data_IF_881759603083
#
_entry.id   IF_881759603083
#
_cell.length_a   1.000
_cell.length_b   1.000
_cell.length_c   1.000
_cell.angle_alpha   90.00
_cell.angle_beta   90.00
_cell.angle_gamma   90.00
#
_symmetry.space_group_name_H-M   'P 1'
#
loop_
_entity.id
_entity.type
_entity.pdbx_description
1 polymer ?
#
# COMPACT_ATOMS: atom_id res chain seq x y z
N UNK A 1 3.81 33.16 -1.94
CA UNK A 1 3.64 32.19 -0.77
C UNK A 1 3.98 31.07 -1.57
N UNK A 2 4.24 30.43 -0.21
CA UNK A 2 5.20 28.56 -0.70
C UNK A 2 4.12 27.97 -0.87
N UNK A 3 4.28 27.30 -1.98
CA UNK A 3 3.26 26.22 -2.24
C UNK A 3 3.20 25.29 -1.07
N UNK A 4 3.50 25.08 0.37
CA UNK A 4 2.79 24.44 1.45
C UNK A 4 2.29 25.49 2.41
N UNK A 5 2.25 26.68 2.01
CA UNK A 5 1.05 27.79 3.00
C UNK A 5 0.16 27.58 2.33
N UNK A 6 0.03 27.72 0.91
CA UNK A 6 -1.06 27.66 0.07
C UNK A 6 -2.26 26.60 0.91
N UNK A 7 -1.15 25.25 0.72
CA UNK A 7 -2.45 24.24 0.87
C UNK A 7 -2.58 23.95 2.35
N UNK A 8 -2.06 24.49 3.07
CA UNK A 8 -2.79 25.12 4.54
C UNK A 8 -3.74 26.07 4.65
N UNK A 9 -3.81 26.79 3.74
CA UNK A 9 -5.08 27.71 3.97
C UNK A 9 -5.71 26.88 3.16
N UNK A 10 -5.81 26.31 2.22
CA UNK A 10 -7.26 25.39 1.17
C UNK A 10 -7.12 24.52 2.16
N UNK A 11 -6.83 23.52 2.55
CA UNK A 11 -7.05 22.46 3.66
C UNK A 11 -8.32 23.01 4.32
N UNK A 12 -8.10 24.64 5.36
CA UNK A 12 -9.25 24.79 6.27
C UNK A 12 -10.21 25.32 5.49
N UNK A 13 -10.08 26.13 4.35
CA UNK A 13 -11.14 26.57 3.84
C UNK A 13 -11.90 25.50 3.13
N UNK A 14 -11.43 24.04 2.78
CA UNK A 14 -12.66 22.94 2.37
C UNK A 14 -12.68 22.30 3.28
N UNK A 15 -12.37 21.94 4.75
CA UNK A 15 -12.42 21.27 5.58
C UNK A 15 -11.70 19.82 4.98
N UNK A 16 -10.57 20.21 4.70
CA UNK A 16 -10.05 19.29 3.66
C UNK A 16 -8.67 18.03 4.59
N UNK A 17 -8.93 16.79 4.86
CA UNK A 17 -7.61 16.35 5.28
C UNK A 17 -6.47 15.63 3.96
N UNK A 18 -5.31 15.50 4.06
CA UNK A 18 -4.18 15.00 3.09
C UNK A 18 -3.98 13.55 3.81
N UNK A 19 -3.88 12.71 2.96
CA UNK A 19 -3.52 11.17 3.54
C UNK A 19 -2.68 10.99 2.40
N UNK A 20 -1.63 10.56 3.07
CA UNK A 20 -0.14 10.27 2.55
C UNK A 20 0.15 8.96 2.31
N UNK A 21 0.89 8.00 1.32
CA UNK A 21 1.35 6.95 1.17
C UNK A 21 2.42 7.21 2.13
N UNK A 22 3.29 6.25 2.40
CA UNK A 22 5.10 6.36 2.57
C UNK A 22 5.95 6.12 1.52
N UNK A 23 5.14 6.32 0.24
CA UNK A 23 6.15 6.56 -1.09
C UNK A 23 5.99 7.67 -1.94
N UNK A 24 5.41 8.48 -0.66
CA UNK A 24 5.42 9.58 -1.68
C UNK A 24 6.50 10.62 -1.62
N UNK A 25 6.51 11.26 -2.30
CA UNK A 25 7.75 12.54 -1.85
C UNK A 25 8.33 13.27 -0.97
N UNK A 26 9.51 13.42 -0.20
CA UNK A 26 9.72 13.78 1.18
C UNK A 26 8.48 15.68 1.85
N UNK A 27 8.34 16.00 0.90
CA UNK A 27 7.72 17.49 0.48
C UNK A 27 5.72 17.24 1.05
N UNK A 28 5.54 16.09 0.39
CA UNK A 28 4.22 15.26 0.13
C UNK A 28 3.94 14.82 1.71
N UNK A 29 4.67 14.39 2.33
CA UNK A 29 5.22 13.51 3.67
C UNK A 29 5.10 14.60 4.80
N UNK A 30 5.86 15.42 4.18
CA UNK A 30 5.39 16.60 5.18
C UNK A 30 4.62 17.54 5.74
N UNK A 31 3.64 18.04 4.72
CA UNK A 31 2.33 17.87 4.70
C UNK A 31 0.66 17.77 4.62
N UNK A 32 1.25 16.52 4.55
CA UNK A 32 -0.08 15.44 4.98
C UNK A 32 -0.38 15.76 6.65
N UNK A 33 -1.89 15.33 6.89
CA UNK A 33 -2.09 15.08 7.97
C UNK A 33 -1.99 13.52 8.61
N UNK A 34 -1.60 12.84 8.29
CA UNK A 34 -1.58 11.47 8.04
C UNK A 34 -0.36 10.87 6.40
N UNK A 35 0.43 9.92 7.22
CA UNK A 35 0.98 8.91 6.70
C UNK A 35 1.00 7.98 6.94
N UNK A 36 1.32 6.98 5.97
CA UNK A 36 1.25 5.65 6.72
C UNK A 36 1.05 4.60 5.70
N UNK A 37 1.24 3.44 5.81
CA UNK A 37 0.61 2.19 4.44
C UNK A 37 -0.86 1.92 4.16
N UNK A 38 -0.98 1.18 3.13
CA UNK A 38 -2.58 0.85 2.77
C UNK A 38 -3.19 1.03 4.16
N UNK A 39 -3.28 0.02 4.97
CA UNK A 39 -4.10 -0.74 5.94
C UNK A 39 -4.19 0.97 6.69
N UNK A 40 -3.44 1.72 7.21
CA UNK A 40 -3.29 3.19 7.91
C UNK A 40 -4.10 4.10 7.40
N UNK A 41 -3.89 3.74 5.59
CA UNK A 41 -4.48 4.92 5.33
C UNK A 41 -5.87 4.99 5.08
N UNK A 42 -6.78 3.22 5.12
CA UNK A 42 -7.78 3.23 4.84
C UNK A 42 -8.75 3.44 6.33
N UNK A 43 -8.06 3.16 7.21
CA UNK A 43 -8.42 3.35 8.74
C UNK A 43 -8.90 4.49 8.84
N UNK A 44 -7.69 5.42 8.49
CA UNK A 44 -8.05 7.01 8.68
C UNK A 44 -8.75 7.73 7.85
N UNK A 45 -9.03 7.04 6.50
CA UNK A 45 -9.88 7.58 5.73
C UNK A 45 -11.32 6.97 6.24
N UNK A 46 -11.59 5.86 6.96
CA UNK A 46 -13.01 5.64 7.49
C UNK A 46 -13.00 6.70 8.91
N UNK A 47 -12.44 6.94 9.60
CA UNK A 47 -12.11 7.94 10.79
C UNK A 47 -12.58 9.19 10.93
N UNK A 48 -12.02 9.81 9.79
CA UNK A 48 -11.70 11.26 9.83
C UNK A 48 -13.28 11.47 9.43
N UNK A 49 -13.67 13.09 10.02
CA UNK A 49 -14.77 14.08 9.86
C UNK A 49 -14.40 14.59 9.00
N UNK A 50 -13.82 15.24 8.27
CA UNK A 50 -13.30 16.04 7.31
C UNK A 50 -14.43 15.69 6.04
N UNK A 51 -14.99 16.96 5.23
CA UNK A 51 -15.75 16.63 4.29
C UNK A 51 -15.10 16.05 2.70
N UNK A 52 -13.72 16.80 3.10
CA UNK A 52 -12.63 16.46 2.13
C UNK A 52 -11.30 15.26 2.12
N UNK A 53 -11.28 14.57 1.21
CA UNK A 53 -9.51 13.43 1.21
C UNK A 53 -9.33 14.26 0.11
N UNK A 54 -7.96 14.32 0.09
CA UNK A 54 -6.93 14.42 -0.81
C UNK A 54 -5.76 13.02 -0.78
N UNK A 55 -6.21 12.48 -1.58
CA UNK A 55 -5.26 11.29 -1.21
C UNK A 55 -4.29 11.21 -2.00
N UNK A 56 -3.16 11.00 -1.49
CA UNK A 56 -1.93 11.27 -2.43
C UNK A 56 -1.51 9.91 -2.04
N UNK A 57 -1.35 9.37 -3.13
CA UNK A 57 -1.00 7.79 -3.35
C UNK A 57 -1.76 7.38 -4.91
N UNK A 58 -1.80 6.07 -4.68
CA UNK A 58 -2.22 5.42 -5.98
C UNK A 58 -3.51 4.81 -6.25
N UNK A 59 -4.30 5.34 -7.84
CA UNK A 59 -5.29 5.27 -8.20
C UNK A 59 -6.27 4.31 -7.03
N UNK A 60 -5.90 3.24 -6.83
CA UNK A 60 -6.63 1.78 -6.06
C UNK A 60 -7.04 2.00 -4.41
N UNK A 61 -6.05 3.16 -4.51
CA UNK A 61 -6.21 3.50 -2.71
C UNK A 61 -6.81 4.91 -2.77
N UNK A 62 -7.32 5.94 -3.42
CA UNK A 62 -7.99 7.11 -3.62
C UNK A 62 -9.68 5.85 -3.78
N UNK A 63 -9.56 4.85 -4.53
CA UNK A 63 -11.05 4.51 -4.77
C UNK A 63 -11.14 3.86 -3.78
N UNK A 64 -10.13 3.04 -2.76
CA UNK A 64 -10.87 2.32 -1.51
C UNK A 64 -11.12 3.19 -0.25
N UNK A 65 -10.30 4.93 -0.85
CA UNK A 65 -11.01 5.67 0.64
C UNK A 65 -12.81 5.92 0.12
N UNK A 66 -12.55 6.62 -1.37
CA UNK A 66 -14.16 6.67 -1.58
C UNK A 66 -15.39 5.62 -1.39
N UNK A 67 -15.21 4.12 -1.48
CA UNK A 67 -15.50 2.73 -1.34
C UNK A 67 -16.19 2.81 0.40
N UNK A 68 -15.12 3.37 1.12
CA UNK A 68 -15.36 3.40 2.37
C UNK A 68 -15.94 4.97 2.84
N UNK A 69 -16.09 5.45 2.17
CA UNK A 69 -16.68 6.89 2.36
C UNK A 69 -17.85 7.49 0.82
N UNK A 70 -18.64 7.10 1.04
CA UNK A 70 -19.24 7.32 -0.11
C UNK A 70 -20.05 8.52 -0.40
N UNK A 71 -19.96 9.65 0.77
CA UNK A 71 -20.33 10.70 0.82
C UNK A 71 -19.50 11.49 0.74
N UNK A 72 -18.23 11.28 0.89
CA UNK A 72 -17.06 11.69 1.06
C UNK A 72 -16.29 12.85 -0.33
N UNK A 73 -16.33 13.60 -0.03
CA UNK A 73 -15.56 14.52 -1.55
C UNK A 73 -14.01 13.60 -1.48
N UNK A 74 -13.18 12.27 -2.54
CA UNK A 74 -12.36 12.39 -2.68
C UNK A 74 -11.24 12.64 -3.74
N UNK A 75 -10.78 13.11 -3.35
CA UNK A 75 -9.57 14.17 -4.94
C UNK A 75 -8.69 13.05 -4.98
N UNK A 76 -8.21 13.09 -6.10
CA UNK A 76 -6.91 12.23 -6.57
C UNK A 76 -6.47 13.23 -7.49
N UNK A 77 -5.17 14.03 -6.66
CA UNK A 77 -4.59 14.98 -7.42
C UNK A 77 -3.76 14.54 -8.90
N UNK A 78 -3.43 13.58 -9.47
CA UNK A 78 -3.02 13.01 -10.30
C UNK A 78 -3.64 11.77 -11.23
N UNK A 79 -4.31 11.75 -12.10
CA UNK A 79 -5.03 10.57 -12.26
C UNK A 79 -4.36 9.47 -13.24
N UNK A 80 -2.72 10.09 -13.19
CA UNK A 80 -1.83 8.71 -14.24
C UNK A 80 -1.18 7.89 -13.40
N UNK A 81 -1.27 8.45 -11.60
CA UNK A 81 -0.92 8.04 -10.84
C UNK A 81 -0.86 6.54 -10.29
N UNK A 82 -1.25 5.38 -11.29
CA UNK A 82 -1.46 4.52 -11.02
C UNK A 82 -0.62 3.15 -10.92
N UNK A 83 -1.06 2.22 -9.97
CA UNK A 83 -0.73 0.93 -9.69
C UNK A 83 -0.20 -0.13 -10.87
N UNK A 84 0.87 -0.47 -11.58
CA UNK A 84 0.60 -1.31 -12.60
C UNK A 84 0.50 -2.50 -12.40
N UNK A 85 1.32 -2.93 -11.40
CA UNK A 85 0.33 -4.47 -10.46
C UNK A 85 -1.03 -4.55 -10.22
N UNK A 86 -1.62 -3.27 -9.56
CA UNK A 86 -2.92 -3.46 -9.59
C UNK A 86 -3.79 -3.68 -11.13
N UNK A 87 -3.40 -3.31 -11.88
CA UNK A 87 -3.51 -2.85 -13.43
C UNK A 87 -3.37 -4.68 -14.02
N UNK A 88 -2.42 -5.98 -13.66
CA UNK A 88 -1.90 -6.70 -14.35
C UNK A 88 -3.24 -7.74 -13.54
N UNK A 89 -4.20 -7.65 -12.76
CA UNK A 89 -5.32 -8.39 -12.54
C UNK A 89 -6.95 -7.61 -12.90
N UNK A 90 -7.27 -8.34 -14.05
CA UNK A 90 -8.45 -8.12 -14.90
C UNK A 90 -9.94 -8.69 -13.59
N UNK A 91 -10.24 -7.95 -13.72
CA UNK A 91 -11.94 -8.86 -13.59
C UNK A 91 -12.62 -9.36 -14.09
N UNK A 92 -12.60 -9.40 -15.31
CA UNK A 92 -13.12 -10.20 -16.39
C UNK A 92 -12.80 -12.57 -16.55
N UNK A 93 -10.88 -12.00 -16.15
CA UNK A 93 -10.16 -13.27 -16.03
C UNK A 93 -10.32 -13.72 -14.48
N UNK A 94 -10.32 -12.88 -13.73
CA UNK A 94 -10.33 -13.64 -12.02
C UNK A 94 -12.14 -13.98 -11.69
N UNK A 95 -12.86 -13.55 -12.61
CA UNK A 95 -14.28 -13.79 -12.81
C UNK A 95 -14.04 -15.65 -13.33
N UNK A 96 -13.37 -15.87 -14.37
CA UNK A 96 -13.05 -16.91 -15.29
C UNK A 96 -12.59 -17.78 -14.15
N UNK A 97 -11.58 -17.47 -13.66
CA UNK A 97 -10.76 -18.02 -12.35
C UNK A 97 -11.32 -19.09 -11.56
N UNK A 98 -12.91 -18.18 -10.87
CA UNK A 98 -13.44 -18.21 -9.40
C UNK A 98 -14.40 -18.96 -10.11
N UNK A 99 -14.92 -19.32 -11.46
CA UNK A 99 -15.73 -20.79 -12.33
C UNK A 99 -14.69 -21.58 -12.08
N UNK A 100 -13.75 -21.98 -12.70
CA UNK A 100 -12.56 -23.13 -12.49
C UNK A 100 -12.52 -23.44 -11.16
N UNK A 101 -12.40 -23.10 -10.39
CA UNK A 101 -12.14 -22.80 -8.43
C UNK A 101 -13.35 -22.70 -7.39
N UNK A 102 -14.58 -22.82 -7.34
CA UNK A 102 -15.71 -22.40 -6.97
C UNK A 102 -15.72 -22.66 -5.53
N UNK A 103 -15.05 -23.81 -5.11
CA UNK A 103 -14.72 -23.82 -3.80
C UNK A 103 -14.18 -22.38 -3.06
N UNK A 104 -12.83 -21.74 -3.85
CA UNK A 104 -11.60 -21.20 -3.20
C UNK A 104 -12.95 -19.79 -2.95
N UNK A 105 -12.13 -19.29 -1.75
CA UNK A 105 -12.38 -18.02 -1.50
C UNK A 105 -11.08 -17.00 -2.10
N UNK A 106 -12.21 -15.56 -2.52
CA UNK A 106 -11.11 -14.83 -3.06
C UNK A 106 -10.42 -13.54 -2.12
N UNK A 107 -9.21 -13.54 -1.71
CA UNK A 107 -8.84 -12.69 -1.01
C UNK A 107 -7.66 -11.35 -2.18
N UNK A 108 -8.46 -10.19 -2.18
CA UNK A 108 -7.83 -9.40 -3.09
C UNK A 108 -6.40 -8.39 -2.02
N UNK A 109 -5.32 -8.47 -2.33
CA UNK A 109 -4.45 -7.42 -2.27
C UNK A 109 -5.35 -6.25 -2.19
N UNK A 110 -4.93 -4.85 -0.68
CA UNK A 110 -5.27 -3.81 -1.57
C UNK A 110 -5.00 -2.85 -2.54
N UNK A 111 -3.68 -3.31 -3.58
CA UNK A 111 -3.14 -3.15 -4.49
C UNK A 111 -4.09 -3.76 -5.84
N UNK A 112 -5.33 -3.43 -6.33
CA UNK A 112 -6.28 -3.97 -6.58
C UNK A 112 -7.73 -3.32 -7.51
N UNK A 113 -8.13 -2.93 -8.46
CA UNK A 113 -9.54 -2.21 -8.72
C UNK A 113 -10.42 -2.35 -7.57
N UNK A 114 -11.33 -1.42 -7.90
CA UNK A 114 -12.72 -1.29 -6.76
C UNK A 114 -13.31 -2.61 -7.95
N UNK A 115 -13.56 -2.86 -9.04
CA UNK A 115 -13.93 -3.86 -9.51
C UNK A 115 -13.51 -5.31 -9.61
N UNK A 116 -12.08 -5.62 -9.36
CA UNK A 116 -11.37 -6.87 -8.17
C UNK A 116 -11.79 -7.06 -7.29
N UNK A 117 -12.04 -5.72 -6.31
CA UNK A 117 -12.40 -5.91 -4.79
C UNK A 117 -14.00 -6.44 -4.84
N UNK A 118 -14.83 -5.98 -5.84
CA UNK A 118 -16.42 -6.68 -5.73
C UNK A 118 -16.26 -8.00 -6.07
N UNK A 119 -15.05 -8.70 -6.23
CA UNK A 119 -15.05 -10.26 -6.13
C UNK A 119 -14.50 -10.87 -4.99
N UNK A 120 -14.04 -10.04 -4.27
CA UNK A 120 -13.35 -10.64 -3.55
C UNK A 120 -14.04 -11.29 -2.16
N UNK A 121 -13.78 -12.13 -1.54
CA UNK A 121 -14.16 -12.31 -0.12
C UNK A 121 -13.81 -12.01 0.95
N UNK A 122 -12.60 -11.11 1.17
CA UNK A 122 -11.65 -10.50 1.74
C UNK A 122 -10.96 -9.80 1.60
N UNK A 123 -10.21 -8.38 1.29
CA UNK A 123 -9.31 -7.90 1.40
C UNK A 123 -8.09 -8.01 2.28
N UNK A 124 -6.96 -7.79 1.86
CA UNK A 124 -5.71 -7.17 2.62
C UNK A 124 -4.59 -6.39 2.48
N UNK A 125 -3.85 -6.29 3.50
CA UNK A 125 -2.60 -5.69 2.83
C UNK A 125 -1.06 -6.49 3.30
N UNK A 126 0.15 -6.06 3.07
CA UNK A 126 0.96 -6.43 3.58
C UNK A 126 1.34 -6.92 4.99
N UNK A 127 0.46 -6.19 5.96
CA UNK A 127 0.34 -5.56 7.33
C UNK A 127 -0.50 -6.82 7.51
N UNK A 128 -1.25 -7.31 6.85
CA UNK A 128 -2.02 -8.30 7.54
C UNK A 128 -2.71 -9.65 6.47
N UNK A 129 -2.39 -9.84 5.19
CA UNK A 129 -2.46 -10.76 4.74
C UNK A 129 -2.46 -12.14 5.37
N UNK A 130 -1.22 -12.56 5.74
CA UNK A 130 -1.17 -14.11 6.68
C UNK A 130 -2.31 -14.22 8.09
N UNK A 131 -2.88 -12.75 8.15
CA UNK A 131 -3.83 -12.96 9.84
C UNK A 131 -5.11 -13.21 8.66
N UNK A 132 -5.30 -12.56 7.73
CA UNK A 132 -6.63 -12.27 6.78
C UNK A 132 -6.83 -13.80 6.08
N UNK A 133 -5.75 -14.60 5.66
CA UNK A 133 -5.98 -15.55 4.64
C UNK A 133 -5.63 -16.98 5.94
N UNK A 134 -5.84 -17.09 7.17
CA UNK A 134 -5.76 -17.72 8.22
C UNK A 134 -6.85 -18.01 8.96
N UNK A 135 -8.35 -16.50 8.50
CA UNK A 135 -9.28 -16.50 8.98
C UNK A 135 -10.64 -17.07 8.23
N UNK A 136 -9.83 -17.21 6.97
CA UNK A 136 -11.00 -18.04 6.04
C UNK A 136 -11.63 -19.46 6.43
N UNK A 137 -12.02 -19.71 5.85
CA UNK A 137 -13.51 -21.08 6.27
C UNK A 137 -12.71 -21.76 4.89
N UNK A 138 -12.32 -21.61 3.84
CA UNK A 138 -11.67 -22.30 2.52
C UNK A 138 -10.67 -22.83 2.46
N UNK A 139 -10.24 -24.09 2.48
CA UNK A 139 -8.87 -24.40 2.67
C UNK A 139 -7.93 -24.37 1.49
N UNK A 140 -9.02 -23.47 0.45
CA UNK A 140 -7.90 -23.38 -1.03
C UNK A 140 -8.22 -21.53 -0.80
N UNK A 141 -7.70 -21.08 -1.56
CA UNK A 141 -7.47 -19.35 -1.62
C UNK A 141 -7.19 -19.31 -3.07
N UNK A 142 -8.10 -18.31 -3.93
CA UNK A 142 -7.22 -17.24 -4.75
C UNK A 142 -6.75 -15.63 -4.30
N UNK A 143 -5.33 -15.99 -4.65
CA UNK A 143 -4.81 -14.53 -3.81
C UNK A 143 -4.43 -14.18 -5.16
N UNK A 144 -4.77 -12.80 -4.75
CA UNK A 144 -4.97 -11.31 -6.07
C UNK A 144 -3.75 -10.10 -5.43
N UNK A 145 -3.22 -9.07 -6.75
CA UNK A 145 -2.50 -9.74 -7.59
C UNK A 145 -0.90 -10.60 -7.22
N UNK A 146 -0.73 -9.80 -6.25
CA UNK A 146 0.68 -10.20 -6.34
C UNK A 146 1.18 -11.61 -5.82
N UNK A 147 1.80 -12.16 -6.58
CA UNK A 147 2.35 -13.75 -6.36
C UNK A 147 2.98 -13.71 -5.55
N UNK A 148 4.49 -12.86 -5.18
CA UNK A 148 5.13 -12.85 -4.09
C UNK A 148 5.13 -12.85 -2.84
N UNK A 149 3.72 -11.65 -2.59
CA UNK A 149 2.70 -11.66 -1.52
C UNK A 149 1.94 -13.03 -1.14
N UNK A 150 1.32 -13.57 -2.02
CA UNK A 150 0.55 -14.91 -2.01
C UNK A 150 1.60 -16.09 -1.66
N UNK A 151 2.86 -16.17 -2.47
CA UNK A 151 4.34 -16.72 -1.79
C UNK A 151 4.32 -16.97 -0.60
N UNK A 152 5.03 -15.65 -0.24
CA UNK A 152 4.81 -14.80 1.18
C UNK A 152 3.83 -15.85 2.16
N UNK A 153 2.88 -15.48 2.23
CA UNK A 153 1.46 -15.99 3.22
C UNK A 153 1.67 -17.77 2.74
N UNK A 154 1.80 -18.13 2.32
CA UNK A 154 1.93 -19.67 1.88
C UNK A 154 2.81 -20.41 2.79
N UNK A 155 3.78 -19.46 3.04
CA UNK A 155 5.04 -19.83 4.22
C UNK A 155 4.23 -20.39 5.38
N UNK A 156 2.90 -19.62 6.00
CA UNK A 156 2.61 -19.19 7.28
C UNK A 156 0.92 -19.66 7.50
N UNK A 157 0.34 -20.41 6.51
CA UNK A 157 -0.39 -21.30 6.27
C UNK A 157 -0.54 -22.58 5.73
N UNK A 158 -1.59 -23.81 5.70
CA UNK A 158 -1.90 -24.82 5.99
C UNK A 158 -2.27 -25.12 4.41
N UNK A 159 -3.31 -23.58 3.99
CA UNK A 159 -4.37 -23.40 3.35
C UNK A 159 -3.11 -23.27 1.69
N UNK A 160 -4.08 -24.13 0.97
CA UNK A 160 -3.78 -23.62 -0.63
C UNK A 160 -3.84 -22.93 -1.05
N UNK A 161 -2.83 -21.90 -1.88
CA UNK A 161 -2.79 -20.71 -2.49
C UNK A 161 -2.52 -21.04 -4.02
N UNK A 162 -3.79 -20.18 -4.41
CA UNK A 162 -3.86 -20.05 -5.97
C UNK A 162 -3.50 -18.56 -6.22
N UNK A 163 -2.12 -18.41 -6.59
CA UNK A 163 -1.49 -16.88 -6.90
C UNK A 163 -2.32 -16.51 -8.20
N UNK A 164 -1.85 -15.18 -8.45
CA UNK A 164 -2.19 -14.17 -9.38
C UNK A 164 -0.98 -13.83 -9.97
N UNK A 165 -0.87 -14.29 -11.23
CA UNK A 165 0.69 -14.06 -11.71
C UNK A 165 1.05 -12.28 -11.96
N UNK A 166 0.85 -11.75 -10.76
CA UNK A 166 1.12 -9.88 -11.33
C UNK A 166 2.30 -9.82 -10.11
N UNK A 167 2.94 -8.49 -10.08
CA UNK A 167 4.00 -8.74 -9.87
C UNK A 167 4.16 -7.26 -9.22
N UNK A 168 5.38 -6.46 -8.45
CA UNK A 168 5.50 -4.85 -8.12
C UNK A 168 6.73 -5.13 -8.92
N UNK A 169 6.54 -4.11 -9.80
CA UNK A 169 8.18 -3.89 -10.63
C UNK A 169 9.36 -2.81 -9.91
N UNK A 170 8.54 -2.30 -8.77
CA UNK A 170 9.74 -1.55 -7.58
C UNK A 170 10.36 -2.63 -6.90
N UNK A 171 9.39 -3.30 -6.62
CA UNK A 171 10.08 -4.61 -5.42
C UNK A 171 10.95 -5.56 -6.52
N UNK A 172 10.53 -5.98 -7.36
CA UNK A 172 11.14 -6.69 -8.68
C UNK A 172 12.34 -6.46 -8.82
N UNK A 173 12.94 -5.38 -8.92
CA UNK A 173 13.77 -4.56 -8.80
C UNK A 173 14.93 -4.63 -7.90
N UNK A 174 14.80 -4.87 -7.17
CA UNK A 174 15.53 -5.48 -5.24
C UNK A 174 16.00 -6.66 -5.59
N UNK A 175 17.21 -7.32 -5.74
CA UNK A 175 18.06 -7.82 -5.90
C UNK A 175 19.01 -8.33 -4.90
N UNK A 176 19.60 -9.75 -4.77
CA UNK A 176 19.91 -10.11 -3.73
C UNK A 176 21.82 -9.84 -3.95
N UNK A 177 21.80 -9.66 -5.32
CA UNK A 177 22.70 -8.88 -5.74
C UNK A 177 23.23 -7.82 -5.09
N UNK A 178 21.84 -6.71 -5.15
CA UNK A 178 22.02 -5.55 -4.64
C UNK A 178 22.04 -5.54 -3.19
N UNK A 179 21.47 -6.38 -2.45
CA UNK A 179 21.70 -6.51 -1.15
C UNK A 179 22.96 -6.74 -0.73
N UNK A 180 23.20 -7.80 -0.95
CA UNK A 180 24.91 -8.64 -0.62
C UNK A 180 25.76 -7.08 -0.97
N UNK A 181 25.65 -6.62 -2.11
CA UNK A 181 26.94 -5.87 -1.81
C UNK A 181 26.17 -4.26 -0.85
N UNK A 182 25.22 -4.24 -0.81
CA UNK A 182 25.08 -3.38 0.79
C UNK A 182 25.25 -4.18 2.14
N UNK A 183 24.92 -5.35 2.11
CA UNK A 183 25.85 -5.89 3.14
C UNK A 183 27.12 -6.32 3.32
N UNK A 184 27.92 -6.28 2.13
CA UNK A 184 29.22 -5.92 2.73
C UNK A 184 29.86 -5.11 2.80
N UNK A 185 29.24 -3.77 2.23
CA UNK A 185 29.44 -2.16 2.68
C UNK A 185 29.46 -1.64 4.32
N UNK A 186 27.89 -2.93 4.53
CA UNK A 186 27.55 -2.68 5.79
C UNK A 186 27.00 -3.82 6.40
N UNK A 187 28.32 -4.56 7.18
CA UNK A 187 28.29 -5.73 7.66
C UNK A 187 27.60 -5.91 8.87
N UNK A 188 27.23 -4.77 9.69
CA UNK A 188 26.39 -4.30 11.07
C UNK A 188 25.18 -4.11 10.57
N UNK A 189 24.46 -3.58 9.55
CA UNK A 189 23.11 -3.44 9.06
C UNK A 189 22.01 -4.84 8.92
N UNK A 190 20.77 -4.50 9.63
CA UNK A 190 19.99 -5.41 9.38
C UNK A 190 18.82 -4.85 8.63
N UNK A 191 18.90 -6.12 7.67
CA UNK A 191 18.12 -6.03 6.40
C UNK A 191 16.87 -6.59 6.44
N UNK A 192 15.74 -5.43 5.82
CA UNK A 192 14.32 -5.56 5.83
C UNK A 192 13.62 -5.18 4.77
N UNK A 193 12.50 -6.38 4.26
CA UNK A 193 12.51 -6.21 3.17
C UNK A 193 10.84 -5.99 2.70
N UNK A 194 10.58 -5.85 2.00
CA UNK A 194 8.74 -6.17 2.16
C UNK A 194 8.80 -7.69 1.67
N UNK A 195 7.25 -7.67 1.82
CA UNK A 195 6.98 -9.09 1.42
C UNK A 195 6.50 -9.41 0.05
N UNK A 196 6.84 -8.16 -0.87
CA UNK A 196 6.48 -7.77 -2.66
C UNK A 196 7.92 -8.28 -2.95
N UNK A 197 8.64 -8.58 -2.46
CA UNK A 197 10.08 -8.78 -3.00
C UNK A 197 10.06 -10.39 -3.49
N UNK A 198 10.73 -10.72 -4.23
CA UNK A 198 10.81 -11.85 -4.51
C UNK A 198 11.19 -12.81 -3.29
N UNK A 199 11.08 -14.56 -3.72
CA UNK A 199 11.28 -15.08 -2.60
C UNK A 199 12.91 -15.16 -2.25
N UNK A 200 14.03 -15.11 -3.28
CA UNK A 200 15.34 -15.18 -3.15
C UNK A 200 15.98 -13.93 -2.09
N UNK A 201 15.01 -12.92 -2.07
CA UNK A 201 15.29 -11.68 -1.61
C UNK A 201 14.78 -11.67 -0.37
N UNK A 202 13.38 -12.04 -0.10
CA UNK A 202 13.06 -12.76 1.30
C UNK A 202 14.17 -13.59 1.99
N UNK A 203 14.27 -14.67 1.45
CA UNK A 203 15.55 -15.87 1.74
C UNK A 203 16.52 -15.14 2.68
N UNK A 204 16.99 -14.09 2.12
CA UNK A 204 17.86 -13.21 2.13
C UNK A 204 17.76 -12.36 3.58
N UNK A 205 16.45 -11.54 3.68
CA UNK A 205 16.51 -10.86 4.57
C UNK A 205 16.78 -11.72 6.57
N UNK A 206 16.73 -10.32 6.89
CA UNK A 206 16.42 -10.29 8.11
C UNK A 206 15.29 -10.73 9.13
N UNK A 207 14.58 -9.91 8.36
CA UNK A 207 12.69 -9.75 8.22
C UNK A 207 12.01 -9.23 7.11
N UNK A 208 11.30 -9.58 6.64
CA UNK A 208 10.59 -9.31 5.83
C UNK A 208 8.73 -8.69 6.43
N UNK A 209 8.50 -7.50 6.19
CA UNK A 209 7.43 -6.93 7.03
C UNK A 209 6.85 -5.54 6.05
N UNK A 210 5.68 -5.46 6.40
CA UNK A 210 4.84 -3.84 5.85
C UNK A 210 6.13 -2.48 5.85
N UNK A 211 5.29 -1.71 5.19
CA UNK A 211 6.21 -0.29 5.79
C UNK A 211 5.89 0.10 7.18
N UNK A 212 5.08 -0.19 7.57
CA UNK A 212 4.40 0.27 9.04
C UNK A 212 5.14 -0.91 10.08
N UNK A 213 4.99 -2.24 9.50
CA UNK A 213 5.77 -3.25 10.27
C UNK A 213 7.61 -2.92 10.21
N UNK A 214 8.04 -2.69 9.46
CA UNK A 214 9.42 -1.92 9.16
C UNK A 214 9.81 -1.04 10.01
N UNK A 215 9.03 0.20 10.04
CA UNK A 215 8.78 1.22 11.25
C UNK A 215 9.01 0.72 12.48
N UNK A 216 8.02 -0.15 12.60
CA UNK A 216 7.49 -0.88 14.51
C UNK A 216 9.14 -2.06 14.94
N UNK A 217 9.59 -2.51 13.74
CA UNK A 217 10.89 -3.53 13.86
C UNK A 217 12.22 -2.46 14.49
N UNK A 218 12.12 -1.18 13.60
CA UNK A 218 13.39 -0.53 13.92
C UNK A 218 13.01 0.30 14.62
N UNK A 219 12.10 0.95 15.29
CA UNK A 219 11.94 1.47 16.78
C UNK A 219 12.21 0.16 17.81
N UNK A 220 11.65 -0.78 17.82
CA UNK A 220 12.29 -1.60 19.31
C UNK A 220 13.72 -2.75 18.67
N UNK A 221 14.20 -2.45 17.56
CA UNK A 221 15.73 -2.95 17.44
C UNK A 221 16.52 -2.14 18.03
N UNK A 222 17.70 -2.97 19.01
CA UNK A 222 18.60 -2.19 19.40
C UNK A 222 19.75 -2.39 18.75
N UNK A 223 19.84 -2.43 17.34
CA UNK A 223 20.38 -2.24 16.18
C UNK A 223 20.35 -0.55 15.39
N UNK A 224 21.57 -0.18 15.24
CA UNK A 224 21.73 1.04 14.48
C UNK A 224 21.67 1.63 12.97
N UNK A 225 21.74 0.10 12.36
CA UNK A 225 21.95 0.30 11.29
C UNK A 225 21.20 -0.72 10.05
N UNK A 226 20.70 -0.14 9.40
CA UNK A 226 19.24 -0.75 8.42
C UNK A 226 19.20 -0.80 7.32
N UNK A 227 19.28 -1.85 6.61
CA UNK A 227 19.37 -1.68 4.76
C UNK A 227 17.52 -1.55 4.62
N UNK A 228 17.06 -0.93 3.70
CA UNK A 228 15.82 -0.68 3.62
C UNK A 228 15.41 -0.90 2.27
N UNK A 229 14.91 -2.62 2.07
CA UNK A 229 14.57 -3.57 0.87
C UNK A 229 12.99 -2.77 0.11
N UNK A 230 12.51 -1.70 0.62
CA UNK A 230 11.90 -1.15 -0.05
C UNK A 230 11.28 0.05 -0.97
N UNK A 231 10.37 0.99 -1.46
CA UNK A 231 10.51 2.10 -2.01
C UNK A 231 11.39 2.73 -1.11
N UNK A 232 12.16 3.91 -2.03
CA UNK A 232 13.63 4.43 -1.08
C UNK A 232 12.70 5.60 -0.11
N UNK A 233 11.63 6.47 -0.30
CA UNK A 233 10.87 7.05 0.35
C UNK A 233 10.71 6.59 1.51
N UNK A 234 10.29 5.70 1.76
CA UNK A 234 9.89 5.39 3.19
C UNK A 234 11.02 5.54 4.02
N UNK A 235 12.28 5.75 3.55
CA UNK A 235 13.25 6.13 4.44
C UNK A 235 13.11 7.92 4.88
N UNK A 236 12.69 8.43 4.26
CA UNK A 236 12.36 10.01 4.64
C UNK A 236 11.15 9.73 5.89
N UNK A 237 10.34 8.98 6.00
CA UNK A 237 9.63 8.64 7.16
C UNK A 237 10.52 8.28 8.61
N UNK A 238 11.52 6.77 8.42
CA UNK A 238 11.78 6.70 8.86
C UNK A 238 13.16 7.81 9.71
N UNK A 239 14.02 8.64 9.05
CA UNK A 239 14.57 9.76 9.31
C UNK A 239 13.70 10.58 10.38
N UNK A 240 12.42 10.73 9.95
CA UNK A 240 11.97 12.17 10.79
C UNK A 240 11.70 11.18 12.13
N UNK A 241 10.70 9.81 11.72
CA UNK A 241 10.80 9.68 13.30
C UNK A 241 11.34 8.83 14.01
N UNK A 242 13.10 8.20 13.74
CA UNK A 242 13.49 7.56 13.97
C UNK A 242 14.71 8.45 13.49
N UNK A 243 15.59 9.48 14.00
CA UNK A 243 17.01 10.17 13.57
C UNK A 243 18.04 10.00 13.59
N UNK A 244 18.24 9.20 15.48
CA UNK A 244 19.51 8.45 15.53
C UNK A 244 19.60 6.92 14.88
N UNK A 245 19.20 6.58 13.92
CA UNK A 245 19.46 5.46 13.29
C UNK A 245 19.79 5.66 11.83
N UNK A 246 20.62 5.23 11.22
CA UNK A 246 20.98 4.89 9.52
C UNK A 246 20.65 4.43 8.73
N UNK A 247 19.98 4.46 7.64
CA UNK A 247 19.56 3.87 6.80
C UNK A 247 20.21 3.80 5.41
N UNK A 248 20.06 2.87 4.55
CA UNK A 248 20.63 1.76 3.33
C UNK A 248 19.48 2.18 2.65
N UNK A 249 19.38 2.44 1.11
CA UNK A 249 18.48 2.08 0.15
C UNK A 249 18.52 1.49 -0.66
N UNK A 250 17.84 0.67 -1.44
CA UNK A 250 18.34 0.22 -3.23
C UNK A 250 18.62 0.57 -3.61
N UNK A 251 19.09 0.75 -4.48
CA UNK A 251 19.21 1.50 -5.46
C UNK A 251 18.17 1.26 -6.39
N UNK A 252 17.85 1.76 -7.37
CA UNK A 252 16.63 1.54 -8.17
C UNK A 252 15.45 1.29 -7.69
N UNK A 253 15.19 1.26 -6.59
CA UNK A 253 13.38 0.84 -6.04
C UNK A 253 13.17 2.24 -6.00
N UNK A 254 12.57 3.03 -7.12
CA UNK A 254 11.82 3.69 -6.80
C UNK A 254 10.37 3.59 -7.62
N UNK A 255 9.42 4.05 -7.10
CA UNK A 255 8.02 3.51 -7.22
C UNK A 255 7.83 4.35 -8.40
N UNK A 256 7.60 5.13 -9.66
CA UNK A 256 7.52 6.15 -10.43
C UNK A 256 5.97 6.83 -10.66
N UNK A 257 5.22 6.00 -10.43
CA UNK A 257 3.56 6.65 -10.55
C UNK A 257 3.70 7.35 -9.07
N UNK A 258 4.29 7.10 -7.77
CA UNK A 258 4.17 6.93 -6.37
C UNK A 258 4.90 8.63 -6.49
N UNK A 259 5.40 8.73 -7.61
CA UNK A 259 6.28 10.46 -7.51
C UNK A 259 5.93 11.60 -8.74
N UNK A 260 4.56 10.88 -9.33
CA UNK A 260 3.73 11.83 -10.42
C UNK A 260 2.84 13.22 -9.66
N UNK A 261 2.96 13.13 -8.36
CA UNK A 261 2.08 14.03 -7.15
C UNK A 261 3.47 14.78 -6.55
N UNK A 262 2.27 15.91 -7.09
CA UNK A 262 3.21 16.79 -6.61
C UNK A 262 2.29 18.30 -5.77
N UNK A 263 3.18 19.07 -5.50
CA UNK A 263 2.68 20.16 -4.21
C UNK A 263 1.50 20.95 -5.55
N UNK A 264 1.70 21.30 -6.64
CA UNK A 264 0.84 21.55 -7.31
C UNK A 264 -0.32 20.90 -8.07
N UNK A 265 -0.34 19.59 -8.04
CA UNK A 265 -1.19 19.09 -8.43
C UNK A 265 -2.12 18.72 -6.89
N UNK A 266 -1.72 18.90 -5.82
CA UNK A 266 -2.18 19.07 -4.65
C UNK A 266 -2.95 20.55 -4.36
N UNK A 267 -2.73 21.62 -4.41
CA UNK A 267 -2.92 22.68 -5.28
C UNK A 267 -4.25 22.91 -5.93
N UNK A 268 -3.96 22.51 -7.23
CA UNK A 268 -4.82 22.63 -8.12
C UNK A 268 -6.17 22.03 -7.33
N UNK A 269 -6.02 20.38 -7.19
CA UNK A 269 -7.12 19.49 -6.81
C UNK A 269 -7.83 20.61 -5.50
N UNK A 270 -7.35 21.10 -4.17
CA UNK A 270 -8.14 22.02 -3.46
C UNK A 270 -8.51 23.15 -4.34
N UNK A 271 -8.04 23.89 -5.23
CA UNK A 271 -8.98 24.85 -6.21
C UNK A 271 -10.14 24.68 -6.52
N UNK A 272 -9.74 23.40 -7.37
CA UNK A 272 -10.86 23.18 -8.41
C UNK A 272 -11.67 22.22 -7.80
N UNK A 273 -11.56 21.57 -6.80
CA UNK A 273 -12.38 20.62 -6.15
C UNK A 273 -12.08 19.19 -7.22
N UNK A 274 -11.52 19.07 -7.90
CA UNK A 274 -11.17 18.12 -9.12
C UNK A 274 -9.69 17.52 -9.25
N UNK A 275 -9.41 16.47 -9.96
CA UNK A 275 -10.48 15.41 -10.03
C UNK A 275 -10.94 14.34 -8.75
N UNK A 276 -12.09 14.73 -9.06
CA UNK A 276 -12.72 13.56 -8.11
C UNK A 276 -12.92 12.64 -8.09
N UNK A 277 -12.57 11.10 -7.72
CA UNK A 277 -13.06 9.93 -7.68
C UNK A 277 -14.28 9.36 -7.08
N UNK A 278 -14.86 9.08 -8.49
CA UNK A 278 -16.43 8.73 -8.68
C UNK A 278 -16.74 7.07 -9.19
N UNK A 279 -16.98 6.69 -8.78
CA UNK A 279 -17.65 5.16 -8.62
C UNK A 279 -19.33 4.92 -8.66
N UNK A 280 -19.27 3.90 -9.52
CA UNK A 280 -21.21 3.13 -9.19
C UNK A 280 -20.83 3.05 -7.97
N UNK A 281 -22.62 3.04 -7.16
CA UNK A 281 -22.79 2.73 -6.16
C UNK A 281 -23.28 1.11 -6.04
N UNK A 282 -23.64 1.08 -6.89
CA UNK A 282 -23.62 -0.58 -6.96
C UNK A 282 -22.27 -1.56 -6.63
N UNK A 283 -21.40 -0.88 -7.38
CA UNK A 283 -19.70 -1.12 -6.91
C UNK A 283 -19.12 -0.71 -5.72
N UNK A 284 -19.29 0.42 -5.14
CA UNK A 284 -18.95 0.84 -4.13
C UNK A 284 -19.64 -0.13 -3.38
N UNK A 285 -20.97 -0.40 -3.31
CA UNK A 285 -21.46 -1.17 -1.99
C UNK A 285 -21.01 -2.91 -1.71
N UNK A 286 -20.68 -3.41 -3.07
CA UNK A 286 -20.33 -4.76 -3.65
C UNK A 286 -18.48 -5.10 -3.19
N UNK A 287 -17.94 -3.60 -3.44
CA UNK A 287 -16.09 -3.93 -3.01
C UNK A 287 -16.09 -3.36 -1.45
N UNK A 288 -16.89 -2.93 -0.79
CA UNK A 288 -17.33 -2.60 0.91
C UNK A 288 -17.03 -3.17 1.47
N UNK A 289 -17.65 -4.88 1.45
CA UNK A 289 -18.14 -5.62 2.42
C UNK A 289 -16.24 -6.47 2.58
N UNK A 290 -15.83 -6.47 1.56
CA UNK A 290 -13.90 -7.09 1.60
C UNK A 290 -13.29 -6.02 2.05
N UNK A 291 -13.16 -5.04 2.23
CA UNK A 291 -12.53 -3.59 2.38
C UNK A 291 -13.40 -3.87 4.03
N UNK A 292 -14.05 -3.71 4.16
CA UNK A 292 -14.94 -3.48 6.14
C UNK A 292 -14.37 -4.94 6.82
N UNK A 293 -14.06 -6.28 5.97
CA UNK A 293 -14.42 -7.70 6.81
C UNK A 293 -12.43 -7.38 6.67
N UNK A 294 -11.98 -6.83 6.47
CA UNK A 294 -10.53 -6.16 5.92
C UNK A 294 -9.77 -5.25 7.38
N UNK A 295 -10.92 -4.26 7.37
CA UNK A 295 -10.61 -3.70 8.63
C UNK A 295 -11.16 -4.13 9.40
N UNK A 296 -11.77 -4.88 10.00
CA UNK A 296 -12.79 -5.66 10.96
C UNK A 296 -11.23 -6.52 11.81
N UNK A 297 -10.86 -7.26 10.57
CA UNK A 297 -9.75 -8.06 11.12
C UNK A 297 -7.93 -7.07 11.69
N UNK A 298 -8.58 -6.38 11.41
CA UNK A 298 -7.04 -5.38 11.55
C UNK A 298 -5.58 -5.85 10.95
N UNK A 299 -4.27 -5.71 11.84
CA UNK A 299 -3.31 -5.64 11.83
C UNK A 299 -2.50 -6.99 12.09
N UNK A 300 -2.02 -7.77 11.57
CA UNK A 300 -1.44 -9.32 11.71
C UNK A 300 0.44 -9.40 11.64
N UNK A 301 0.88 -7.91 11.49
CA UNK A 301 2.64 -7.95 11.43
C UNK A 301 3.25 -7.05 12.97
#
# INVERSE_FOLDING_TARGET
MRPQDRIMELKRERNAVILAHNYQIPEIQDIADFVGDSLGLAVEAAKTDAEVIVFCGVDFMAESAKVLNPQKVVLHPEQKARCPMAAMCEPDALRLLKKDFPRAEVVAYVNTSAECKAEADVCCTSSNAVKVVNTLDSDLVIFIPDENLASYVQRYTEKDIIPWPGYCPTHDAITVEKLSKLKEEHPGAVILVHPECRPEVIDMADAARSTEGMLNYIRDSPKTEFIIGTEQDMVHRLKKELPAKTYYTVTGAVCPTMKLITLENIIAALETMTPEITLDAELMERAKRPLQRMLDIGRGD
#
